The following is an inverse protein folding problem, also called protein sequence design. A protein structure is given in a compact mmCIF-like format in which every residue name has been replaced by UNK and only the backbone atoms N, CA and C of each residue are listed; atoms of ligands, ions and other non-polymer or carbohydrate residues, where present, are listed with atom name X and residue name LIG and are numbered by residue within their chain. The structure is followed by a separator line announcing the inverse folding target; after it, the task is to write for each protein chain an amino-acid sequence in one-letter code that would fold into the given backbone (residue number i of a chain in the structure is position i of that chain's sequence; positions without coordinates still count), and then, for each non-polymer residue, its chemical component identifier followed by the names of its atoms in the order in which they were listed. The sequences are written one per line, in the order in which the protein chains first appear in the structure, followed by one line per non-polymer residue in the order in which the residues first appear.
data_IF_658045671105
#
_entry.id   IF_658045671105
#
_cell.length_a   1.000
_cell.length_b   1.000
_cell.length_c   1.000
_cell.angle_alpha   90.00
_cell.angle_beta   90.00
_cell.angle_gamma   90.00
#
_symmetry.space_group_name_H-M   'P 1'
#
loop_
_entity.id
_entity.type
_entity.pdbx_description
1 polymer ?
#
# COMPACT_ATOMS: atom_id res chain seq x y z
N UNK A 1 49.70 10.49 13.14
CA UNK A 1 48.67 11.12 11.71
C UNK A 1 47.96 12.09 12.54
N UNK A 2 48.10 12.93 12.97
CA UNK A 2 47.03 14.16 13.00
C UNK A 2 45.79 14.96 12.23
N UNK A 3 44.66 13.60 12.61
CA UNK A 3 43.41 13.83 12.46
C UNK A 3 42.96 15.37 12.26
N UNK A 4 43.68 16.64 12.79
CA UNK A 4 42.80 17.75 13.12
C UNK A 4 42.98 19.11 11.51
N UNK A 5 43.51 18.25 10.67
CA UNK A 5 44.00 18.83 9.22
C UNK A 5 43.40 18.70 8.05
N UNK A 6 42.26 17.67 8.47
CA UNK A 6 42.32 17.55 6.48
C UNK A 6 41.28 18.53 6.27
N UNK A 7 41.40 19.19 5.19
CA UNK A 7 40.31 20.12 4.73
C UNK A 7 38.72 19.48 4.41
N UNK A 8 38.81 17.91 4.38
CA UNK A 8 37.81 17.79 4.31
C UNK A 8 36.45 17.35 5.36
N UNK A 9 37.28 17.02 6.74
CA UNK A 9 36.46 17.26 7.99
C UNK A 9 35.59 18.64 8.40
N UNK A 10 36.50 19.80 7.51
CA UNK A 10 35.84 21.16 7.57
C UNK A 10 34.84 21.28 6.91
N UNK A 11 34.90 20.82 5.94
CA UNK A 11 33.78 20.73 4.61
C UNK A 11 32.43 20.10 5.09
N UNK A 12 33.15 18.83 5.56
CA UNK A 12 31.89 18.15 5.64
C UNK A 12 31.25 18.31 7.13
N UNK A 13 31.70 19.29 7.93
CA UNK A 13 31.48 19.53 9.13
C UNK A 13 30.62 20.93 8.83
N UNK A 14 30.63 21.44 8.06
CA UNK A 14 29.79 22.94 7.73
C UNK A 14 28.81 22.37 7.64
N UNK A 15 28.63 21.26 6.45
CA UNK A 15 27.26 20.64 6.02
C UNK A 15 26.09 20.65 7.65
N UNK A 16 26.92 19.67 8.25
CA UNK A 16 26.32 19.07 9.39
C UNK A 16 25.60 20.42 10.66
N UNK A 17 26.82 21.52 10.72
CA UNK A 17 26.10 22.64 11.16
C UNK A 17 25.06 23.29 10.73
N UNK A 18 24.62 23.39 9.68
CA UNK A 18 23.88 24.15 8.80
C UNK A 18 22.06 23.02 9.43
N UNK A 19 22.60 21.98 8.75
CA UNK A 19 21.81 20.85 8.72
C UNK A 19 21.36 20.91 10.39
N UNK A 20 22.11 20.78 11.77
CA UNK A 20 21.47 20.82 12.92
C UNK A 20 21.06 22.56 12.92
N UNK A 21 21.17 23.45 12.59
CA UNK A 21 20.45 24.97 12.75
C UNK A 21 19.38 25.08 12.04
N UNK A 22 18.78 24.49 10.73
CA UNK A 22 17.69 23.78 10.34
C UNK A 22 17.20 23.00 10.90
N UNK A 23 17.35 21.83 11.64
CA UNK A 23 16.59 21.38 12.49
C UNK A 23 15.85 21.62 13.87
N UNK A 24 17.07 22.61 14.41
CA UNK A 24 16.25 23.42 15.41
C UNK A 24 15.76 24.59 15.01
N UNK A 25 16.12 24.98 13.96
CA UNK A 25 14.84 26.29 13.60
C UNK A 25 12.97 25.39 13.41
N UNK A 26 13.22 24.13 12.69
CA UNK A 26 12.14 23.81 12.40
C UNK A 26 11.63 23.00 14.00
N UNK A 27 12.17 22.60 15.00
CA UNK A 27 12.02 22.03 16.11
C UNK A 27 11.94 23.22 17.22
N UNK A 28 12.32 24.08 16.96
CA UNK A 28 11.69 25.74 17.76
C UNK A 28 9.91 26.55 17.03
N UNK A 29 9.75 26.32 15.89
CA UNK A 29 8.52 26.22 14.96
C UNK A 29 7.72 25.19 15.55
N UNK A 30 7.99 24.37 16.23
CA UNK A 30 7.00 23.36 15.96
C UNK A 30 6.70 22.34 14.99
N UNK A 31 7.59 22.71 13.79
CA UNK A 31 7.73 21.98 12.70
C UNK A 31 8.38 20.75 12.59
N UNK A 32 8.66 20.24 13.38
CA UNK A 32 9.10 18.43 13.69
C UNK A 32 9.32 17.88 14.59
N UNK A 33 8.53 17.16 14.89
CA UNK A 33 8.71 15.75 16.11
C UNK A 33 9.58 14.80 16.13
N UNK A 34 10.55 15.15 17.05
CA UNK A 34 11.85 13.86 17.62
C UNK A 34 10.76 12.24 17.78
N UNK A 35 11.14 11.84 16.11
CA UNK A 35 10.22 10.51 16.49
C UNK A 35 11.81 9.63 16.30
N UNK A 36 11.81 8.23 16.91
CA UNK A 36 12.56 7.26 16.71
C UNK A 36 13.18 6.71 14.89
N UNK A 37 12.40 7.12 13.89
CA UNK A 37 12.21 7.47 12.64
C UNK A 37 13.73 8.44 12.12
N UNK A 38 13.56 9.16 13.19
CA UNK A 38 14.73 10.96 13.10
C UNK A 38 15.54 10.46 13.19
N UNK A 39 16.09 9.28 14.38
CA UNK A 39 16.99 8.79 14.89
C UNK A 39 17.94 7.92 13.60
N UNK A 40 17.07 6.98 13.32
CA UNK A 40 17.31 6.60 12.04
C UNK A 40 18.01 7.17 10.88
N UNK A 41 17.18 8.30 10.12
CA UNK A 41 18.13 8.60 9.49
C UNK A 41 18.91 9.77 9.68
N UNK A 42 19.10 10.10 10.66
CA UNK A 42 20.55 10.48 10.98
C UNK A 42 21.91 9.82 11.34
N UNK A 43 21.45 8.10 11.99
CA UNK A 43 22.27 7.37 12.11
C UNK A 43 22.97 7.02 10.20
N UNK A 44 21.94 6.83 9.14
CA UNK A 44 21.74 6.48 7.75
C UNK A 44 23.06 7.80 7.25
N UNK A 45 22.42 9.18 7.48
CA UNK A 45 23.57 10.53 6.83
C UNK A 45 24.71 10.04 7.91
N UNK A 46 25.02 9.84 8.60
CA UNK A 46 26.19 9.39 9.04
C UNK A 46 27.26 8.65 8.19
N UNK A 47 26.37 7.50 7.79
CA UNK A 47 27.26 6.08 7.36
C UNK A 47 27.24 7.06 5.95
N UNK A 48 26.40 7.35 5.60
CA UNK A 48 26.44 8.32 3.92
C UNK A 48 27.63 8.73 3.98
N UNK A 49 27.57 9.69 4.54
CA UNK A 49 28.71 10.52 4.94
C UNK A 49 29.95 9.93 4.54
N UNK A 50 30.41 9.06 5.75
CA UNK A 50 31.92 8.19 5.11
C UNK A 50 31.74 7.44 4.51
N UNK A 51 30.54 7.09 3.70
CA UNK A 51 30.66 6.72 2.20
C UNK A 51 31.13 7.57 1.21
N UNK A 52 30.58 8.92 1.50
CA UNK A 52 30.97 9.47 0.73
C UNK A 52 32.25 10.87 0.51
N UNK A 53 33.02 10.02 2.17
CA UNK A 53 34.66 10.87 2.57
C UNK A 53 35.44 9.35 1.62
N UNK A 54 34.87 8.09 1.75
CA UNK A 54 36.14 7.47 1.01
C UNK A 54 35.80 7.46 -0.60
N UNK A 55 34.63 7.40 -1.10
CA UNK A 55 34.78 6.48 -2.33
C UNK A 55 34.28 8.40 -3.35
N UNK A 56 34.24 9.50 -3.22
CA UNK A 56 33.98 10.91 -3.53
C UNK A 56 34.66 12.05 -3.88
N UNK A 57 35.19 12.80 -4.55
CA UNK A 57 35.78 13.93 -4.60
C UNK A 57 34.55 14.83 -3.73
N UNK A 58 35.31 15.64 -3.02
CA UNK A 58 35.26 16.37 -2.24
C UNK A 58 33.92 17.40 -1.97
N UNK A 59 33.88 18.03 -3.33
CA UNK A 59 32.68 19.11 -4.11
C UNK A 59 30.98 17.89 -4.26
N UNK A 60 31.61 16.71 -4.70
CA UNK A 60 30.53 15.76 -5.13
C UNK A 60 29.82 15.35 -3.89
N UNK A 61 30.83 15.17 -2.93
CA UNK A 61 30.52 14.49 -1.80
C UNK A 61 29.51 15.37 -1.07
N UNK A 62 29.95 16.89 -0.65
CA UNK A 62 29.31 17.78 0.11
C UNK A 62 27.65 18.27 -0.80
N UNK A 63 27.99 18.11 -1.94
CA UNK A 63 26.22 18.60 -2.44
C UNK A 63 25.60 17.36 -2.88
N UNK A 64 26.03 15.93 -2.42
CA UNK A 64 25.37 14.70 -2.10
C UNK A 64 24.82 14.17 -1.06
N UNK A 65 25.47 14.72 0.26
CA UNK A 65 24.92 14.84 1.66
C UNK A 65 24.51 16.40 1.84
N UNK A 66 24.61 17.52 1.22
CA UNK A 66 23.82 18.14 1.40
C UNK A 66 22.06 17.96 1.13
N UNK A 67 22.09 17.45 -0.14
CA UNK A 67 21.22 16.79 -1.06
C UNK A 67 19.97 16.03 -0.25
N UNK A 68 20.92 14.39 0.36
CA UNK A 68 20.35 13.98 1.32
C UNK A 68 20.07 14.80 2.72
N UNK A 69 20.86 15.63 3.30
CA UNK A 69 20.23 16.07 4.55
C UNK A 69 18.57 16.92 4.40
N UNK A 70 18.55 17.67 3.27
CA UNK A 70 17.49 18.44 2.70
C UNK A 70 16.11 17.63 2.81
N UNK A 71 16.88 15.98 1.98
CA UNK A 71 15.68 15.07 1.79
C UNK A 71 15.04 14.55 3.28
N UNK A 72 15.93 14.45 4.00
CA UNK A 72 15.95 13.98 5.44
C UNK A 72 14.78 15.35 6.21
N UNK A 73 15.49 16.18 6.01
CA UNK A 73 14.58 17.46 6.57
C UNK A 73 13.28 17.41 6.26
N UNK A 74 12.57 17.43 4.87
CA UNK A 74 11.38 17.17 4.34
C UNK A 74 10.79 16.39 4.23
N UNK A 75 11.39 15.02 4.59
CA UNK A 75 10.49 14.17 5.18
C UNK A 75 9.64 13.76 6.85
N UNK A 76 11.07 14.47 7.57
CA UNK A 76 10.60 14.85 9.11
C UNK A 76 9.93 15.84 9.29
N UNK A 77 9.63 16.64 8.57
CA UNK A 77 8.77 17.79 9.35
C UNK A 77 7.06 17.12 9.13
N UNK A 78 6.64 17.98 9.72
CA UNK A 78 4.81 17.26 10.13
C UNK A 78 4.21 17.96 8.72
N UNK A 79 3.05 17.38 7.77
CA UNK A 79 2.64 17.92 7.15
C UNK A 79 1.42 19.28 7.17
N UNK A 80 1.78 19.97 6.51
CA UNK A 80 1.00 21.37 6.72
C UNK A 80 -0.53 20.32 6.15
N UNK A 81 -1.16 20.57 6.81
CA UNK A 81 -2.75 20.21 6.89
C UNK A 81 -3.69 21.54 6.59
N UNK A 82 -4.12 21.38 5.38
CA UNK A 82 -5.60 22.33 5.08
C UNK A 82 -6.28 23.20 6.27
N UNK A 83 -6.73 24.58 6.60
CA UNK A 83 -7.38 25.09 7.31
C UNK A 83 -8.29 24.52 7.72
N UNK A 84 -8.64 23.89 8.57
CA UNK A 84 -10.37 23.24 9.09
C UNK A 84 -11.15 24.23 9.51
N UNK A 85 -10.43 24.58 10.87
CA UNK A 85 -10.58 25.20 12.08
C UNK A 85 -11.55 26.54 11.76
N UNK A 86 -12.65 27.15 12.02
CA UNK A 86 -13.60 28.18 11.95
C UNK A 86 -13.96 28.16 10.60
N UNK A 87 -14.41 27.27 9.44
CA UNK A 87 -15.08 27.32 8.74
C UNK A 87 -16.27 26.88 8.45
N UNK A 88 -17.42 27.80 8.50
CA UNK A 88 -18.79 27.19 8.19
C UNK A 88 -18.82 26.35 6.93
N UNK A 89 -19.31 25.13 6.55
CA UNK A 89 -19.60 24.24 5.68
C UNK A 89 -20.70 24.66 4.77
N UNK A 90 -20.82 25.68 3.72
CA UNK A 90 -21.32 26.07 3.08
C UNK A 90 -21.37 24.91 1.94
N UNK A 91 -22.08 24.15 1.90
CA UNK A 91 -22.14 23.10 0.69
C UNK A 91 -21.94 23.68 -1.18
N UNK A 92 -21.26 23.62 -1.27
CA UNK A 92 -21.04 24.76 -2.52
C UNK A 92 -20.41 24.24 -3.77
N UNK A 93 -20.09 23.07 -3.52
CA UNK A 93 -19.23 22.34 -4.32
C UNK A 93 -18.62 20.93 -3.54
N UNK A 94 -18.10 19.78 -4.33
CA UNK A 94 -17.52 18.68 -3.92
C UNK A 94 -15.84 18.97 -3.95
N UNK A 95 -15.16 18.94 -2.50
CA UNK A 95 -13.61 18.95 -2.27
C UNK A 95 -13.22 17.34 -2.60
N UNK A 96 -13.88 16.41 -1.89
CA UNK A 96 -13.31 15.64 -2.02
C UNK A 96 -13.93 14.18 -2.40
N UNK A 97 -13.82 12.89 -2.66
CA UNK A 97 -14.21 11.86 -3.45
C UNK A 97 -13.84 10.70 -2.44
N UNK A 98 -14.12 9.76 -1.65
CA UNK A 98 -13.62 8.40 -1.38
C UNK A 98 -14.06 7.15 -2.14
N UNK A 99 -13.22 6.89 -2.46
CA UNK A 99 -13.68 5.57 -3.50
C UNK A 99 -13.93 4.20 -2.50
N UNK A 100 -15.08 3.91 -1.77
CA UNK A 100 -13.95 2.91 -0.17
C UNK A 100 -14.60 1.51 -0.96
N UNK A 101 -16.00 1.83 -1.63
CA UNK A 101 -16.50 0.38 -2.06
C UNK A 101 -15.68 -0.71 -2.53
N UNK A 102 -16.39 -2.17 -2.03
CA UNK A 102 -14.98 -3.07 -2.48
C UNK A 102 -15.74 -4.58 -2.27
N UNK A 103 -15.59 -5.25 -3.06
CA UNK A 103 -16.14 -6.50 -2.96
C UNK A 103 -15.10 -8.18 -3.53
N UNK A 104 -14.91 -9.11 -2.42
CA UNK A 104 -14.37 -10.13 -3.21
C UNK A 104 -15.18 -11.28 -2.91
N UNK A 105 -15.76 -12.03 -3.31
CA UNK A 105 -16.77 -12.65 -3.87
C UNK A 105 -16.22 -14.16 -2.98
N UNK A 106 -14.93 -14.90 -3.23
CA UNK A 106 -14.49 -16.39 -3.00
C UNK A 106 -13.12 -16.27 -3.11
N UNK A 107 -12.23 -17.18 -1.80
CA UNK A 107 -10.89 -17.16 -2.02
C UNK A 107 -10.86 -18.82 -2.79
N UNK A 108 -10.00 -19.05 -3.58
CA UNK A 108 -9.62 -20.28 -3.89
C UNK A 108 -8.56 -19.77 -5.52
N UNK A 109 -7.96 -21.26 -5.93
CA UNK A 109 -7.39 -20.90 -7.22
C UNK A 109 -7.50 -20.36 -8.19
N UNK A 110 -6.88 -19.50 -9.11
CA UNK A 110 -7.34 -19.01 -10.01
C UNK A 110 -7.99 -20.04 -10.80
N UNK A 111 -8.15 -20.97 -11.60
CA UNK A 111 -8.99 -21.94 -12.20
C UNK A 111 -10.51 -22.46 -11.34
N UNK A 112 -9.61 -21.94 -9.81
CA UNK A 112 -11.41 -22.88 -9.26
C UNK A 112 -12.62 -21.54 -9.43
N UNK A 113 -11.45 -20.34 -9.25
CA UNK A 113 -12.87 -19.28 -9.10
C UNK A 113 -13.68 -19.24 -10.66
N UNK A 114 -14.96 -19.17 -10.28
CA UNK A 114 -15.82 -18.95 -12.14
C UNK A 114 -15.77 -16.89 -12.68
N UNK A 115 -16.11 -17.52 -13.58
CA UNK A 115 -15.97 -15.91 -14.07
C UNK A 115 -17.14 -14.88 -13.92
N UNK A 116 -17.95 -15.36 -13.48
CA UNK A 116 -18.89 -14.71 -12.54
C UNK A 116 -18.78 -13.60 -11.61
N UNK A 117 -17.65 -14.59 -11.08
CA UNK A 117 -16.53 -13.80 -9.63
C UNK A 117 -15.53 -12.89 -9.89
N UNK A 118 -14.64 -12.97 -11.25
CA UNK A 118 -14.09 -12.32 -11.83
C UNK A 118 -15.08 -10.96 -12.61
N UNK A 119 -16.13 -11.36 -12.97
CA UNK A 119 -17.16 -10.28 -13.23
C UNK A 119 -17.55 -9.06 -12.03
N UNK A 120 -18.32 -9.96 -10.90
CA UNK A 120 -18.54 -9.37 -10.03
C UNK A 120 -17.97 -8.36 -9.60
N UNK A 121 -16.70 -8.64 -8.95
CA UNK A 121 -15.38 -8.11 -8.30
C UNK A 121 -15.04 -7.11 -9.54
N UNK A 122 -14.97 -7.02 -10.56
CA UNK A 122 -14.80 -5.93 -11.80
C UNK A 122 -15.89 -5.09 -11.92
N UNK A 123 -17.10 -5.36 -11.78
CA UNK A 123 -18.09 -4.45 -11.98
C UNK A 123 -18.14 -3.51 -10.42
N UNK A 124 -17.70 -4.03 -9.17
CA UNK A 124 -17.85 -3.27 -8.06
C UNK A 124 -16.52 -2.75 -8.06
N UNK A 125 -15.59 -3.17 -7.97
CA UNK A 125 -14.41 -2.42 -7.60
C UNK A 125 -13.88 -1.49 -8.83
N UNK A 126 -13.78 -2.22 -10.03
CA UNK A 126 -13.62 -1.36 -11.45
C UNK A 126 -14.11 -0.31 -11.55
N UNK A 127 -15.58 -0.51 -12.37
CA UNK A 127 -16.24 -0.46 -13.03
C UNK A 127 -17.44 0.84 -12.12
N UNK A 128 -17.63 0.42 -11.39
CA UNK A 128 -18.35 1.28 -10.02
C UNK A 128 -17.74 2.48 -9.79
N UNK A 129 -16.46 2.08 -9.37
CA UNK A 129 -15.51 2.96 -8.74
C UNK A 129 -14.77 4.09 -10.10
N UNK A 130 -14.85 3.57 -11.51
CA UNK A 130 -14.46 4.41 -12.50
C UNK A 130 -15.97 5.34 -12.80
N UNK A 131 -17.05 4.79 -13.17
CA UNK A 131 -18.30 5.28 -13.11
C UNK A 131 -18.62 6.69 -12.04
N UNK A 132 -18.68 6.51 -11.08
CA UNK A 132 -18.69 7.37 -9.63
C UNK A 132 -17.73 8.28 -9.78
N UNK A 133 -16.44 8.30 -10.28
CA UNK A 133 -15.10 9.01 -10.22
C UNK A 133 -15.45 9.33 -11.58
N UNK A 134 -15.40 9.63 -12.69
CA UNK A 134 -16.04 10.37 -14.26
C UNK A 134 -16.95 11.41 -13.94
N UNK A 135 -17.96 10.28 -13.53
CA UNK A 135 -19.40 11.25 -12.68
C UNK A 135 -19.38 12.58 -12.39
N UNK A 136 -18.41 12.47 -10.86
CA UNK A 136 -18.52 13.96 -10.18
C UNK A 136 -16.82 14.45 -10.85
N UNK A 137 -16.31 13.88 -11.64
CA UNK A 137 -14.88 14.78 -12.23
C UNK A 137 -15.46 16.15 -12.39
N UNK A 138 -16.13 16.73 -13.04
CA UNK A 138 -16.57 18.27 -13.10
C UNK A 138 -16.51 18.87 -11.94
N UNK A 139 -17.40 18.19 -10.72
CA UNK A 139 -17.07 18.98 -9.55
C UNK A 139 -15.81 19.09 -8.76
N UNK A 140 -15.23 18.12 -8.60
CA UNK A 140 -14.20 17.72 -8.56
C UNK A 140 -12.74 18.69 -9.28
N UNK A 141 -13.28 18.98 -10.34
CA UNK A 141 -11.96 19.63 -11.14
C UNK A 141 -11.86 21.43 -10.32
N UNK A 142 -13.86 21.47 -10.40
CA UNK A 142 -13.86 22.82 -10.41
C UNK A 142 -13.47 23.26 -9.06
N UNK A 143 -13.50 22.55 -7.91
CA UNK A 143 -12.97 22.80 -6.45
C UNK A 143 -11.54 22.43 -6.52
N UNK A 144 -10.72 22.44 -7.67
CA UNK A 144 -9.10 21.67 -7.54
C UNK A 144 -9.42 20.72 -6.39
N UNK A 145 -9.80 19.53 -6.25
CA UNK A 145 -10.36 18.92 -5.06
C UNK A 145 -9.03 17.50 -5.10
N UNK A 146 -9.79 16.29 -4.24
CA UNK A 146 -9.17 15.73 -3.93
C UNK A 146 -9.65 14.10 -4.79
N UNK A 147 -9.28 13.26 -4.92
CA UNK A 147 -9.87 11.88 -5.19
C UNK A 147 -8.80 10.84 -4.21
N UNK A 148 -9.60 10.26 -3.11
CA UNK A 148 -8.85 8.85 -2.58
C UNK A 148 -9.39 7.74 -2.97
N UNK A 149 -8.99 7.12 -3.58
CA UNK A 149 -9.53 5.80 -3.58
C UNK A 149 -8.83 4.35 -2.59
N UNK A 150 -9.45 3.77 -2.08
CA UNK A 150 -9.40 1.87 -0.99
C UNK A 150 -8.63 1.12 -2.30
N UNK A 151 -7.48 0.74 -2.13
CA UNK A 151 -7.00 0.02 -3.23
C UNK A 151 -6.78 -1.52 -2.21
N UNK A 152 -5.76 -2.42 -2.41
CA UNK A 152 -5.26 -3.60 -1.98
C UNK A 152 -3.99 -3.62 -2.14
N UNK A 153 -2.84 -4.38 -1.55
CA UNK A 153 -1.89 -5.19 -2.03
C UNK A 153 -1.76 -6.02 -2.66
N UNK A 154 -3.28 -7.20 -2.83
CA UNK A 154 -3.23 -7.83 -3.84
C UNK A 154 -3.93 -7.33 -5.54
N UNK A 155 -3.70 -5.75 -5.15
CA UNK A 155 -3.93 -5.11 -6.65
C UNK A 155 -2.50 -5.19 -7.14
N UNK A 156 -0.98 -4.73 -6.57
CA UNK A 156 0.08 -4.58 -6.51
C UNK A 156 1.33 -5.80 -6.94
N UNK A 157 0.37 -7.04 -6.04
CA UNK A 157 1.21 -8.41 -5.99
C UNK A 157 0.07 -9.68 -6.14
N UNK A 158 0.45 -10.29 -6.75
CA UNK A 158 -0.12 -11.75 -6.68
C UNK A 158 -0.12 -12.47 -5.46
N UNK A 159 -1.30 -12.74 -5.41
CA UNK A 159 -1.81 -13.30 -3.91
C UNK A 159 -2.86 -14.24 -4.52
N UNK A 160 -2.09 -15.78 -3.76
CA UNK A 160 -2.41 -17.10 -3.97
C UNK A 160 -4.11 -16.94 -3.75
N UNK A 161 -5.07 -17.58 -3.85
CA UNK A 161 -6.36 -17.77 -4.05
C UNK A 161 -6.85 -16.39 -3.68
N UNK A 162 -6.44 -15.58 -4.53
CA UNK A 162 -7.30 -13.82 -4.67
C UNK A 162 -7.27 -13.57 -5.92
N UNK A 163 -7.15 -14.37 -7.01
CA UNK A 163 -7.08 -14.15 -8.54
C UNK A 163 -8.04 -12.96 -9.05
N UNK A 164 -9.23 -13.16 -8.81
CA UNK A 164 -10.50 -12.17 -9.28
C UNK A 164 -10.27 -10.89 -8.39
N UNK A 165 -10.32 -10.91 -7.20
CA UNK A 165 -10.40 -9.77 -6.50
C UNK A 165 -9.14 -8.89 -6.63
N UNK A 166 -7.66 -9.43 -6.82
CA UNK A 166 -6.70 -8.85 -7.41
C UNK A 166 -6.69 -8.58 -8.40
N UNK A 167 -7.25 -9.00 -9.62
CA UNK A 167 -6.90 -8.71 -11.05
C UNK A 167 -7.59 -7.17 -10.79
N UNK A 168 -9.41 -7.08 -10.07
CA UNK A 168 -10.08 -6.01 -9.93
C UNK A 168 -9.26 -4.76 -9.52
N UNK A 169 -8.48 -5.01 -8.84
CA UNK A 169 -8.00 -3.88 -7.80
C UNK A 169 -6.77 -3.72 -8.31
N UNK A 170 -5.93 -4.69 -9.31
CA UNK A 170 -5.11 -4.36 -10.34
C UNK A 170 -5.32 -3.11 -10.98
N UNK A 171 -6.49 -3.47 -11.84
CA UNK A 171 -7.20 -2.50 -12.80
C UNK A 171 -7.47 -1.04 -12.15
N UNK A 172 -7.77 -1.47 -11.07
CA UNK A 172 -8.28 0.01 -10.34
C UNK A 172 -7.19 0.77 -10.24
N UNK A 173 -6.21 0.15 -9.24
CA UNK A 173 -4.55 0.77 -9.36
C UNK A 173 -4.28 1.69 -10.36
N UNK A 174 -4.42 1.19 -11.65
CA UNK A 174 -3.60 1.83 -13.04
C UNK A 174 -4.47 2.53 -13.34
N UNK A 175 -5.74 2.31 -13.63
CA UNK A 175 -6.80 3.94 -13.66
C UNK A 175 -6.46 5.04 -13.00
N UNK A 176 -6.45 4.38 -11.76
CA UNK A 176 -5.89 5.43 -10.85
C UNK A 176 -4.61 6.22 -11.32
N UNK A 177 -3.76 5.59 -11.14
CA UNK A 177 -2.37 5.56 -11.73
C UNK A 177 -2.17 6.93 -12.83
N UNK A 178 -3.08 6.73 -13.62
CA UNK A 178 -3.51 6.98 -15.22
C UNK A 178 -4.25 8.76 -14.60
N UNK A 179 -5.19 8.60 -13.74
CA UNK A 179 -5.96 9.87 -13.14
C UNK A 179 -4.81 10.86 -12.84
N UNK A 180 -4.38 10.57 -11.87
CA UNK A 180 -2.50 11.31 -11.48
C UNK A 180 -2.15 12.32 -12.41
N UNK A 181 -1.93 11.41 -13.48
CA UNK A 181 -0.91 12.14 -14.33
C UNK A 181 -2.20 12.92 -15.40
N UNK A 182 -3.39 12.56 -15.70
CA UNK A 182 -4.09 13.79 -16.72
C UNK A 182 -5.05 14.70 -15.94
N UNK A 183 -5.12 14.33 -14.17
CA UNK A 183 -5.49 15.44 -13.63
C UNK A 183 -4.70 16.58 -13.05
N UNK A 184 -3.18 15.90 -13.33
CA UNK A 184 -2.33 17.29 -12.63
C UNK A 184 -2.36 18.61 -13.09
N UNK A 185 -2.94 18.85 -14.47
CA UNK A 185 -3.30 20.67 -14.90
C UNK A 185 -4.59 21.07 -14.15
N UNK A 186 -5.42 20.33 -14.23
CA UNK A 186 -6.44 20.63 -13.28
C UNK A 186 -6.40 21.01 -11.93
N UNK A 187 -5.34 20.53 -11.05
CA UNK A 187 -4.87 20.41 -9.48
C UNK A 187 -5.47 19.75 -9.03
N UNK A 188 -5.98 18.92 -9.69
CA UNK A 188 -6.57 18.01 -8.57
C UNK A 188 -5.85 17.19 -7.82
N UNK A 189 -5.82 16.58 -7.10
CA UNK A 189 -5.12 15.19 -6.45
C UNK A 189 -5.47 13.82 -6.35
N UNK A 190 -4.68 12.71 -6.65
CA UNK A 190 -5.00 11.37 -6.73
C UNK A 190 -4.50 11.12 -5.68
N UNK A 191 -4.96 10.09 -4.87
CA UNK A 191 -4.26 9.40 -3.78
C UNK A 191 -4.70 7.60 -3.34
N UNK A 192 -3.93 7.23 -3.34
CA UNK A 192 -4.39 5.48 -2.94
C UNK A 192 -4.21 5.06 -1.96
N UNK A 193 -5.04 4.64 -1.35
CA UNK A 193 -4.99 3.95 0.29
C UNK A 193 -4.63 2.30 -0.33
N UNK A 194 -3.11 1.95 0.55
CA UNK A 194 -3.46 0.36 0.10
C UNK A 194 -3.38 -0.07 2.11
N UNK A 195 -4.75 -0.83 2.37
CA UNK A 195 -5.05 -0.98 3.72
C UNK A 195 -4.08 -2.64 3.73
N UNK A 196 -3.51 -3.06 4.91
CA UNK A 196 -3.01 -4.44 5.54
C UNK A 196 -4.75 -5.37 5.60
N UNK A 197 -4.67 -5.91 6.32
CA UNK A 197 -5.56 -6.85 7.45
C UNK A 197 -6.19 -5.92 7.74
N UNK A 198 -7.55 -5.89 8.27
CA UNK A 198 -8.62 -4.89 8.66
C UNK A 198 -10.16 -6.09 8.97
N UNK A 199 -10.30 -6.00 10.38
CA UNK A 199 -11.43 -6.72 10.72
C UNK A 199 -13.07 -5.81 10.54
N UNK A 200 -13.56 -6.35 9.39
CA UNK A 200 -14.40 -5.51 9.05
C UNK A 200 -15.73 -6.44 9.05
N UNK A 201 -16.94 -5.76 8.86
CA UNK A 201 -18.07 -6.57 8.96
C UNK A 201 -18.40 -7.65 8.32
N UNK A 202 -17.77 -7.81 6.96
CA UNK A 202 -17.37 -9.00 6.25
C UNK A 202 -17.05 -9.72 6.29
N UNK A 203 -16.36 -9.56 7.36
CA UNK A 203 -15.07 -11.03 7.63
C UNK A 203 -15.91 -12.05 8.87
N UNK A 204 -16.59 -10.99 9.86
CA UNK A 204 -17.38 -11.85 10.57
C UNK A 204 -18.14 -12.59 10.61
N UNK A 205 -18.92 -12.08 9.05
CA UNK A 205 -20.03 -13.15 8.44
C UNK A 205 -20.07 -14.53 8.10
N UNK A 206 -19.62 -15.15 8.94
CA UNK A 206 -19.48 -16.55 8.50
C UNK A 206 -21.04 -17.03 7.88
N UNK A 207 -21.67 -16.59 7.82
CA UNK A 207 -22.77 -17.39 6.73
C UNK A 207 -22.77 -16.84 5.41
N UNK A 208 -22.08 -15.64 5.44
CA UNK A 208 -21.55 -15.26 3.98
C UNK A 208 -21.15 -15.94 3.19
N UNK A 209 -19.77 -16.70 3.92
CA UNK A 209 -18.89 -17.02 3.22
C UNK A 209 -19.39 -18.47 3.41
N UNK A 210 -19.64 -19.07 4.16
CA UNK A 210 -20.26 -20.52 3.49
C UNK A 210 -21.17 -20.41 2.55
N UNK A 211 -22.04 -19.66 2.40
CA UNK A 211 -23.16 -19.73 1.18
C UNK A 211 -21.81 -19.76 -0.19
N UNK A 212 -21.10 -18.53 -0.15
CA UNK A 212 -20.34 -18.27 -1.24
C UNK A 212 -19.26 -19.55 -1.71
N UNK A 213 -18.88 -20.06 -0.41
CA UNK A 213 -18.45 -21.51 -0.83
C UNK A 213 -19.25 -23.24 -0.81
N UNK A 214 -20.89 -22.95 -0.62
CA UNK A 214 -21.57 -23.65 -0.80
C UNK A 214 -21.87 -23.87 -2.70
N UNK A 215 -21.93 -21.94 -3.21
CA UNK A 215 -22.66 -21.80 -4.32
C UNK A 215 -21.25 -22.18 -5.49
N UNK A 216 -19.97 -21.64 -5.07
CA UNK A 216 -18.66 -22.53 -5.50
C UNK A 216 -18.92 -23.37 -6.11
N UNK A 217 -18.79 -24.85 -4.97
CA UNK A 217 -18.66 -26.30 -5.12
C UNK A 217 -19.77 -26.46 -5.57
N UNK A 218 -20.98 -25.75 -5.81
CA UNK A 218 -22.38 -26.22 -6.52
C UNK A 218 -21.96 -26.10 -8.19
N UNK A 219 -21.00 -24.63 -8.55
CA UNK A 219 -21.06 -24.49 -9.71
C UNK A 219 -19.74 -25.17 -10.15
N UNK A 220 -19.17 -25.64 -9.49
CA UNK A 220 -17.70 -26.64 -10.41
C UNK A 220 -17.68 -27.73 -11.29
N UNK A 221 -17.31 -27.59 -12.59
CA UNK A 221 -17.50 -28.84 -13.10
C UNK A 221 -17.21 -29.82 -12.48
N UNK A 222 -17.62 -31.14 -12.87
CA UNK A 222 -17.32 -32.52 -11.72
C UNK A 222 -15.84 -32.85 -11.91
N UNK A 223 -15.33 -32.10 -13.33
CA UNK A 223 -14.08 -32.65 -13.22
C UNK A 223 -12.85 -32.23 -12.80
N UNK A 224 -12.99 -30.94 -12.09
CA UNK A 224 -12.13 -30.16 -11.47
C UNK A 224 -12.72 -29.97 -10.35
N UNK A 225 -13.66 -30.76 -9.85
CA UNK A 225 -14.17 -31.15 -8.06
C UNK A 225 -13.07 -32.63 -7.87
N UNK A 226 -13.35 -33.21 -9.03
CA UNK A 226 -12.57 -34.49 -8.78
C UNK A 226 -10.55 -34.28 -8.60
N UNK A 227 -10.62 -33.67 -9.54
CA UNK A 227 -8.85 -33.23 -9.49
C UNK A 227 -8.63 -32.59 -8.52
N UNK A 228 -9.17 -31.30 -7.95
CA UNK A 228 -8.85 -30.55 -6.75
C UNK A 228 -9.22 -31.66 -5.54
N UNK A 229 -10.58 -32.22 -5.27
CA UNK A 229 -11.23 -32.68 -4.43
C UNK A 229 -11.81 -31.09 -3.44
N UNK A 230 -13.02 -31.60 -2.64
CA UNK A 230 -13.56 -31.18 -1.80
C UNK A 230 -12.79 -30.49 -0.44
N UNK A 231 -11.90 -31.51 0.07
CA UNK A 231 -11.07 -30.75 1.21
C UNK A 231 -9.90 -29.85 1.04
N UNK A 232 -9.49 -30.23 0.03
CA UNK A 232 -8.42 -28.73 -0.37
C UNK A 232 -9.08 -27.48 -0.55
N UNK A 233 -10.60 -27.44 -1.48
CA UNK A 233 -11.49 -26.24 -1.43
C UNK A 233 -11.95 -25.78 -0.07
N UNK A 234 -12.05 -26.94 0.46
CA UNK A 234 -12.57 -26.12 1.76
C UNK A 234 -11.37 -25.88 2.97
N UNK A 235 -10.43 -26.16 2.21
CA UNK A 235 -8.92 -26.15 3.08
C UNK A 235 -9.09 -24.41 3.34
N UNK A 236 -8.77 -24.10 1.53
CA UNK A 236 -8.47 -22.47 1.04
C UNK A 236 -9.44 -21.46 1.88
N UNK A 237 -10.36 -21.86 1.45
CA UNK A 237 -11.63 -21.09 2.39
C UNK A 237 -11.19 -20.44 3.86
N UNK A 238 -11.07 -22.01 4.51
CA UNK A 238 -10.35 -22.16 5.85
C UNK A 238 -8.94 -20.97 6.54
N UNK A 239 -8.04 -20.80 5.55
CA UNK A 239 -7.08 -20.12 5.90
C UNK A 239 -6.93 -19.00 5.65
N UNK A 240 -8.06 -18.93 4.50
CA UNK A 240 -8.56 -17.29 4.77
C UNK A 240 -9.37 -16.83 5.54
N UNK A 241 -9.97 -17.62 6.36
CA UNK A 241 -11.30 -17.02 7.48
C UNK A 241 -9.98 -17.09 8.36
N UNK A 242 -9.23 -17.70 8.45
CA UNK A 242 -7.65 -17.87 10.13
C UNK A 242 -7.16 -16.68 9.65
N UNK A 243 -6.60 -16.21 8.59
CA UNK A 243 -6.11 -14.71 7.98
C UNK A 243 -6.81 -13.49 8.58
N UNK A 244 -8.20 -13.71 8.28
CA UNK A 244 -9.18 -12.47 8.74
C UNK A 244 -9.21 -12.49 10.39
N UNK A 245 -8.77 -13.68 10.97
CA UNK A 245 -8.78 -13.63 12.40
C UNK A 245 -7.30 -13.14 13.37
N UNK A 246 -6.62 -12.47 12.63
CA UNK A 246 -5.38 -12.04 12.68
C UNK A 246 -5.51 -10.41 12.42
N UNK A 247 -6.40 -9.99 11.41
CA UNK A 247 -6.69 -9.09 11.25
C UNK A 247 -6.84 -7.92 12.20
N UNK A 248 -6.13 -6.32 12.04
CA UNK A 248 -6.22 -5.65 12.59
C UNK A 248 -7.55 -5.20 13.30
N UNK A 249 -8.27 -4.41 14.68
CA UNK A 249 -9.26 -4.10 15.09
C UNK A 249 -8.84 -2.55 14.70
N UNK A 250 -7.92 -1.86 14.70
CA UNK A 250 -7.59 -0.59 14.97
C UNK A 250 -7.27 0.30 13.67
N UNK A 251 -8.73 0.46 13.50
CA UNK A 251 -8.51 1.37 11.90
C UNK A 251 -8.02 2.68 11.71
N UNK A 252 -7.22 2.86 12.87
CA UNK A 252 -6.51 4.35 13.17
C UNK A 252 -5.14 4.54 11.67
N UNK A 253 -4.84 3.92 11.51
CA UNK A 253 -3.95 4.21 10.17
C UNK A 253 -4.72 4.40 8.70
N UNK A 254 -5.64 3.66 8.64
CA UNK A 254 -6.67 3.59 7.21
C UNK A 254 -7.28 5.08 6.90
N UNK A 255 -7.68 5.27 8.63
CA UNK A 255 -8.65 6.50 9.00
C UNK A 255 -7.10 8.10 8.77
N UNK A 256 -6.28 7.80 9.53
CA UNK A 256 -5.33 8.71 9.59
C UNK A 256 -4.79 9.28 7.77
N UNK A 257 -4.47 7.89 7.45
CA UNK A 257 -4.30 7.88 5.68
C UNK A 257 -4.96 8.30 4.90
N UNK A 258 -6.63 8.49 4.91
CA UNK A 258 -7.53 8.80 3.96
C UNK A 258 -7.67 10.36 4.44
N UNK A 259 -7.50 10.66 5.94
CA UNK A 259 -7.53 12.11 6.75
C UNK A 259 -6.52 12.75 5.97
N UNK A 260 -5.04 12.34 6.06
CA UNK A 260 -3.90 13.15 4.81
C UNK A 260 -4.19 12.88 4.15
N UNK A 261 -4.81 12.16 3.08
CA UNK A 261 -4.77 12.08 1.58
C UNK A 261 -5.78 13.53 1.37
N UNK A 262 -6.37 13.88 1.87
CA UNK A 262 -7.72 15.16 2.06
C UNK A 262 -7.51 16.56 2.26
N UNK A 263 -6.36 16.12 3.54
CA UNK A 263 -6.21 17.15 4.04
C UNK A 263 -5.03 17.46 3.94
N UNK A 264 -3.94 17.43 3.71
CA UNK A 264 -2.48 17.83 3.53
C UNK A 264 -2.20 18.75 2.47
N UNK A 265 -1.96 19.39 2.20
CA UNK A 265 -1.26 20.56 1.04
C UNK A 265 -0.43 19.80 -0.35
N UNK A 266 -0.01 18.72 0.45
CA UNK A 266 0.89 17.67 -0.88
C UNK A 266 0.15 15.97 -0.25
N UNK A 267 -0.49 15.43 -0.24
CA UNK A 267 -0.88 14.51 -0.19
C UNK A 267 -0.04 13.26 -0.51
N UNK A 268 0.39 12.08 -0.29
CA UNK A 268 1.02 11.36 -0.84
C UNK A 268 0.62 10.45 -2.28
N UNK A 269 1.12 10.08 -3.03
CA UNK A 269 0.80 9.13 -4.14
C UNK A 269 -0.09 7.97 -3.42
N UNK A 270 0.82 7.28 -2.56
CA UNK A 270 0.67 5.91 -2.25
C UNK A 270 0.58 6.04 -0.56
N UNK A 271 -0.25 5.80 -0.29
CA UNK A 271 -0.69 5.44 1.56
C UNK A 271 -0.39 3.76 2.14
N UNK A 272 0.65 3.20 2.58
CA UNK A 272 0.25 2.18 3.26
C UNK A 272 -0.20 2.14 4.61
N UNK A 273 -1.11 1.64 5.20
CA UNK A 273 -2.15 1.61 6.57
C UNK A 273 -1.81 0.41 6.47
N UNK A 274 -1.15 0.15 7.15
CA UNK A 274 -0.85 -1.72 8.00
C UNK A 274 0.31 -1.48 8.79
N UNK A 275 0.81 -2.28 9.95
CA UNK A 275 2.15 -2.55 10.68
C UNK A 275 2.80 -3.72 9.41
N UNK A 276 4.39 -3.57 9.48
CA UNK A 276 5.09 -3.88 8.38
C UNK A 276 4.90 -4.08 7.01
N UNK A 277 3.88 -3.55 6.26
CA UNK A 277 3.44 -3.57 4.77
C UNK A 277 4.30 -2.84 3.92
N UNK A 278 5.10 -1.98 4.38
CA UNK A 278 6.13 -1.99 3.26
C UNK A 278 6.93 -2.86 3.36
N UNK A 279 7.39 -3.79 4.25
CA UNK A 279 8.20 -5.27 4.01
C UNK A 279 7.66 -5.50 2.75
N UNK A 280 6.61 -6.32 3.01
CA UNK A 280 5.66 -6.59 1.70
C UNK A 280 6.05 -6.17 0.06
N UNK A 281 5.51 -5.04 0.02
CA UNK A 281 6.24 -4.18 -0.90
C UNK A 281 7.51 -3.41 -1.33
N UNK A 282 8.84 -3.89 -0.16
CA UNK A 282 10.14 -4.18 -0.68
C UNK A 282 10.40 -5.62 -1.63
N UNK A 283 9.71 -6.46 -1.00
CA UNK A 283 10.02 -7.90 -1.03
C UNK A 283 9.54 -8.10 -2.49
N UNK A 284 8.05 -7.64 -2.87
CA UNK A 284 7.57 -8.15 -4.20
C UNK A 284 7.92 -7.23 -5.12
N UNK A 285 8.32 -5.59 -5.22
CA UNK A 285 9.12 -5.00 -6.25
C UNK A 285 10.24 -5.06 -6.12
N UNK A 286 11.15 -5.35 -5.36
CA UNK A 286 12.87 -4.66 -5.68
C UNK A 286 13.42 -6.20 -5.35
N UNK A 287 13.33 -7.42 -5.04
CA UNK A 287 13.63 -8.67 -4.93
C UNK A 287 13.42 -9.51 -6.37
N UNK A 288 14.52 -10.12 -6.54
CA UNK A 288 14.45 -11.50 -7.65
C UNK A 288 12.86 -12.28 -7.51
N UNK A 289 12.18 -12.61 -8.29
CA UNK A 289 10.81 -13.67 -8.58
C UNK A 289 11.15 -14.99 -7.28
N UNK A 290 12.51 -15.19 -7.35
CA UNK A 290 12.31 -16.50 -6.87
C UNK A 290 12.38 -15.80 -5.28
N UNK A 291 13.06 -14.89 -5.16
CA UNK A 291 13.17 -14.63 -3.33
C UNK A 291 11.28 -14.00 -2.98
N UNK A 292 11.03 -13.63 -4.15
CA UNK A 292 9.31 -12.81 -3.73
C UNK A 292 8.49 -14.10 -3.84
N UNK A 293 8.68 -14.91 -4.29
CA UNK A 293 7.53 -15.87 -4.67
C UNK A 293 8.04 -16.75 -3.67
N UNK A 294 9.14 -17.10 -2.70
CA UNK A 294 9.33 -18.21 -1.79
C UNK A 294 8.58 -17.64 -0.71
N UNK A 295 8.45 -16.17 -0.39
CA UNK A 295 8.01 -15.47 0.99
C UNK A 295 6.84 -15.38 0.42
N UNK A 296 6.16 -15.26 -0.79
CA UNK A 296 4.95 -15.51 -0.57
C UNK A 296 4.03 -16.72 -0.70
N UNK A 297 4.57 -17.54 -0.92
CA UNK A 297 4.47 -19.19 -1.64
C UNK A 297 4.60 -18.97 0.86
N UNK A 298 5.44 -18.94 1.13
CA UNK A 298 5.86 -19.23 2.74
C UNK A 298 4.56 -18.34 3.70
N UNK A 299 3.96 -17.90 2.95
CA UNK A 299 2.83 -16.51 3.69
C UNK A 299 1.35 -17.27 3.35
N UNK A 300 1.05 -16.94 1.92
CA UNK A 300 -0.39 -17.81 1.35
C UNK A 300 -0.57 -19.13 1.36
N UNK A 301 0.58 -19.81 0.90
CA UNK A 301 0.68 -21.58 0.17
C UNK A 301 0.95 -22.65 1.27
N UNK A 302 0.08 -22.45 2.56
CA UNK A 302 0.32 -23.01 3.59
C UNK A 302 -0.97 -23.98 3.94
N UNK A 303 -1.72 -24.85 3.15
CA UNK A 303 -2.67 -26.08 2.68
C UNK A 303 -2.04 -26.97 3.10
N UNK A 304 -2.19 -27.71 3.97
CA UNK A 304 -1.70 -29.32 4.32
C UNK A 304 -2.82 -30.35 3.28
N UNK A 305 -3.71 -29.97 3.17
CA UNK A 305 -4.16 -30.49 1.75
C UNK A 305 -4.17 -30.60 0.52
N UNK A 306 -3.28 -31.74 -0.21
CA UNK A 306 -3.28 -31.10 -1.73
C UNK A 306 -4.22 -31.54 -2.38
N UNK A 307 -4.06 -31.05 -3.93
CA UNK A 307 -4.94 -31.29 -4.83
C UNK A 307 -5.39 -32.95 -5.06
N UNK A 308 -6.32 -33.72 -5.01
CA UNK A 308 -6.64 -35.43 -5.04
C UNK A 308 -5.69 -35.74 -6.58
N UNK A 309 -5.55 -35.01 -7.62
CA UNK A 309 -4.65 -35.73 -8.42
C UNK A 309 -3.43 -35.49 -8.20
N UNK A 310 -2.42 -34.75 -7.20
CA UNK A 310 -1.33 -34.74 -6.80
C UNK A 310 -1.13 -35.69 -5.77
N UNK A 311 -2.34 -36.04 -5.25
CA UNK A 311 -2.39 -37.01 -3.79
C UNK A 311 -2.28 -38.54 -4.82
N UNK A 312 -2.76 -38.80 -5.45
CA UNK A 312 -2.90 -39.90 -6.56
C UNK A 312 -1.22 -39.99 -7.00
N UNK A 313 -0.77 -39.13 -7.88
CA UNK A 313 0.87 -39.28 -7.89
C UNK A 313 1.86 -39.23 -7.08
N UNK A 314 1.45 -39.46 -6.24
CA UNK A 314 2.37 -39.33 -4.99
C UNK A 314 2.54 -40.90 -4.54
N UNK A 315 1.15 -41.51 -4.78
CA UNK A 315 0.58 -42.94 -4.32
C UNK A 315 1.61 -44.13 -5.48
N UNK A 316 1.85 -43.59 -6.27
CA UNK A 316 2.12 -44.11 -7.91
C UNK A 316 3.44 -43.97 -7.73
N UNK A 317 4.36 -43.59 -7.06
CA UNK A 317 5.60 -43.33 -6.75
C UNK A 317 6.13 -44.04 -5.89
#
# INVERSE_FOLDING_TARGET
MDLSTSPSLWAYGSVWVFFSLLVFFKFSHSDMILTPALLVYFFLLVIFEWFCHLYLPIILGIVLLSSACWYVLNIASPRRMLPVAGKTVFITGLWALVNNAGYCAHFGDAELSLMSTYRGCMEVNFFGTLEITKTLLPLIRSSKGRIVTVGSPAGEHSFPFLAAYGSSKAALSRVMDTFRHELMPWGVKVSMIQPGSYRTGAHDNKIHWENQHKKLLASLPNELLQEYGEEYISETQSLFLNYGNTASTDFSPVLDSITDAILSENPKVKYYAGKQLWLLYFIGIYLPHSISDNFFKGIFLKNKSMPRALKKQKNHE
#
